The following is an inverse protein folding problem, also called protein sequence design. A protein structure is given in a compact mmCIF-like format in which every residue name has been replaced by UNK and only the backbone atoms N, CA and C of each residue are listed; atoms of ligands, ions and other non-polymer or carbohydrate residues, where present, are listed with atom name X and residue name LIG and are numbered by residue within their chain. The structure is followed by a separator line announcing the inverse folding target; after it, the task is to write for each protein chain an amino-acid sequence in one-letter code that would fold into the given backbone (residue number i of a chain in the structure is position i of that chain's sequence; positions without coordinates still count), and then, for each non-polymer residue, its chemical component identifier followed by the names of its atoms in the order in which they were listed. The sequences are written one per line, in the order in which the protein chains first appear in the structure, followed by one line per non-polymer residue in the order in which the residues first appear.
data_IF_819821654981
#
_entry.id   IF_819821654981
#
_cell.length_a   1.000
_cell.length_b   1.000
_cell.length_c   1.000
_cell.angle_alpha   90.00
_cell.angle_beta   90.00
_cell.angle_gamma   90.00
#
_symmetry.space_group_name_H-M   'P 1'
#
loop_
_entity.id
_entity.type
_entity.pdbx_description
1 polymer ?
#
# COMPACT_ATOMS: atom_id res chain seq x y z
N UNK A 1 21.92 6.16 -18.33
CA UNK A 1 20.73 5.83 -19.47
C UNK A 1 20.66 4.46 -19.57
N UNK A 2 19.72 3.50 -19.39
CA UNK A 2 19.80 2.15 -20.08
C UNK A 2 18.92 1.99 -21.02
N UNK A 3 19.72 1.84 -21.91
CA UNK A 3 18.81 1.60 -23.10
C UNK A 3 18.27 -0.16 -23.28
N UNK A 4 17.06 0.01 -23.09
CA UNK A 4 16.00 -1.66 -22.97
C UNK A 4 16.45 -1.74 -24.82
N UNK A 5 17.34 -2.23 -25.49
CA UNK A 5 16.69 -3.07 -26.83
C UNK A 5 15.79 -3.72 -26.97
N UNK A 6 14.06 -2.90 -27.82
CA UNK A 6 13.51 -3.87 -27.62
C UNK A 6 13.83 -5.21 -29.30
N UNK A 7 13.31 -6.24 -29.00
CA UNK A 7 12.82 -7.38 -30.60
C UNK A 7 12.86 -6.21 -31.73
N UNK A 8 12.19 -5.52 -31.79
CA UNK A 8 12.12 -4.05 -32.69
C UNK A 8 13.42 -3.36 -33.33
N UNK A 9 14.30 -3.45 -32.44
CA UNK A 9 15.15 -2.52 -32.91
C UNK A 9 15.38 -1.29 -32.42
N UNK A 10 14.25 -0.74 -31.66
CA UNK A 10 13.98 0.53 -31.08
C UNK A 10 14.70 -0.04 -29.83
N UNK A 11 15.45 1.38 -28.95
CA UNK A 11 16.11 1.49 -28.08
C UNK A 11 14.75 2.33 -26.91
N UNK A 12 14.21 1.76 -26.08
CA UNK A 12 13.25 2.27 -24.90
C UNK A 12 14.03 3.36 -24.06
N UNK A 13 13.75 4.95 -24.76
CA UNK A 13 14.68 5.24 -23.58
C UNK A 13 13.28 5.43 -22.62
N UNK A 14 12.92 4.18 -21.49
CA UNK A 14 11.63 4.47 -20.79
C UNK A 14 12.23 4.50 -19.29
N UNK A 15 11.54 5.33 -18.74
CA UNK A 15 12.28 6.10 -17.11
C UNK A 15 12.11 4.94 -16.07
N UNK A 16 12.61 3.84 -15.81
CA UNK A 16 12.25 3.28 -14.87
C UNK A 16 12.92 3.49 -13.11
N UNK A 17 11.77 2.88 -12.48
CA UNK A 17 12.56 2.93 -11.05
C UNK A 17 12.00 1.52 -10.62
N UNK A 18 13.11 0.73 -9.68
CA UNK A 18 12.78 -0.35 -9.33
C UNK A 18 11.32 -0.37 -8.25
N UNK A 19 10.77 0.74 -7.80
CA UNK A 19 9.71 0.41 -7.12
C UNK A 19 8.53 0.44 -8.06
N UNK A 20 8.91 0.59 -8.91
CA UNK A 20 7.58 0.49 -10.12
C UNK A 20 8.10 -0.27 -11.05
N UNK A 21 8.85 -1.30 -11.19
CA UNK A 21 8.77 -2.28 -11.65
C UNK A 21 7.75 -3.45 -11.51
N UNK A 22 7.18 -3.63 -10.73
CA UNK A 22 5.71 -4.73 -10.23
C UNK A 22 4.59 -4.53 -11.21
N UNK A 23 4.50 -2.56 -11.36
CA UNK A 23 3.56 -2.22 -12.19
C UNK A 23 3.42 -1.81 -13.59
N UNK A 24 4.86 -1.60 -13.73
CA UNK A 24 5.29 -1.50 -15.15
C UNK A 24 5.30 -3.48 -16.18
N UNK A 25 5.96 -4.31 -15.06
CA UNK A 25 5.61 -5.50 -15.67
C UNK A 25 4.18 -5.89 -15.90
N UNK A 26 2.99 -5.21 -15.58
CA UNK A 26 1.60 -5.49 -15.38
C UNK A 26 1.04 -4.65 -16.01
N UNK A 27 1.63 -3.45 -16.79
CA UNK A 27 0.89 -2.82 -17.42
C UNK A 27 1.77 -1.89 -19.20
N UNK A 28 3.06 -2.61 -19.13
CA UNK A 28 3.69 -2.46 -20.59
C UNK A 28 3.54 -3.12 -21.58
N UNK A 29 3.14 -3.27 -22.47
CA UNK A 29 3.07 -4.71 -23.53
C UNK A 29 4.58 -4.96 -23.77
N UNK A 30 5.26 -4.69 -23.66
CA UNK A 30 6.58 -5.09 -24.06
C UNK A 30 7.05 -5.88 -22.53
N UNK A 31 6.69 -5.57 -21.73
CA UNK A 31 7.33 -6.29 -20.29
C UNK A 31 6.81 -7.07 -20.11
N UNK A 32 5.31 -7.20 -20.33
CA UNK A 32 4.31 -8.26 -20.11
C UNK A 32 4.66 -9.25 -21.41
N UNK A 33 5.21 -9.34 -22.41
CA UNK A 33 5.00 -10.13 -23.69
C UNK A 33 6.56 -10.90 -22.91
N UNK A 34 7.50 -10.01 -22.32
CA UNK A 34 8.56 -10.37 -21.65
C UNK A 34 8.28 -11.44 -20.17
N UNK A 35 7.53 -11.74 -19.64
CA UNK A 35 7.04 -12.39 -18.62
C UNK A 35 6.38 -13.44 -19.04
N UNK A 36 5.56 -13.47 -20.38
CA UNK A 36 4.82 -14.70 -21.09
C UNK A 36 6.24 -15.77 -21.56
N UNK A 37 7.48 -14.86 -22.18
CA UNK A 37 8.64 -15.96 -22.43
C UNK A 37 9.36 -16.31 -22.03
N UNK A 38 9.89 -15.54 -20.64
CA UNK A 38 10.75 -15.73 -19.93
C UNK A 38 10.55 -16.27 -18.14
N UNK A 39 8.68 -16.01 -17.95
CA UNK A 39 8.59 -15.93 -16.57
C UNK A 39 8.99 -14.30 -15.86
N UNK A 40 7.83 -14.11 -14.79
CA UNK A 40 7.94 -13.18 -13.88
C UNK A 40 9.33 -12.68 -13.44
N UNK A 41 10.02 -14.11 -13.01
CA UNK A 41 11.00 -14.02 -11.96
C UNK A 41 12.48 -13.66 -12.67
N UNK A 42 12.35 -13.81 -13.69
CA UNK A 42 13.57 -13.99 -15.06
C UNK A 42 13.45 -12.27 -15.56
N UNK A 43 12.19 -11.33 -15.51
CA UNK A 43 11.95 -10.38 -16.23
C UNK A 43 12.05 -9.41 -15.43
N UNK A 44 11.52 -9.69 -13.82
CA UNK A 44 12.02 -8.49 -12.65
C UNK A 44 13.68 -8.66 -12.72
N UNK A 45 14.10 -10.27 -12.27
CA UNK A 45 15.82 -9.48 -12.65
C UNK A 45 16.23 -9.08 -13.34
N UNK A 46 16.02 -9.46 -14.73
CA UNK A 46 16.60 -8.79 -15.78
C UNK A 46 16.51 -7.41 -15.62
N UNK A 47 15.29 -6.74 -15.61
CA UNK A 47 14.96 -5.06 -15.34
C UNK A 47 15.55 -4.53 -14.20
N UNK A 48 15.49 -5.08 -12.83
CA UNK A 48 16.26 -4.69 -11.71
C UNK A 48 17.76 -4.72 -12.07
N UNK A 49 18.34 -5.84 -12.57
CA UNK A 49 19.74 -5.35 -13.03
C UNK A 49 20.14 -4.69 -13.79
N UNK A 50 19.30 -4.13 -15.12
CA UNK A 50 19.39 -3.16 -15.83
C UNK A 50 19.31 -1.69 -15.14
N UNK A 51 18.73 -1.61 -14.36
CA UNK A 51 18.10 -0.39 -13.15
C UNK A 51 19.33 0.14 -12.37
N UNK A 52 20.47 -1.38 -11.73
CA UNK A 52 20.88 -1.30 -10.70
C UNK A 52 22.96 -0.72 -11.34
N UNK A 53 22.54 -1.23 -13.17
CA UNK A 53 23.59 -1.23 -13.85
C UNK A 53 23.87 -0.03 -14.95
N UNK A 54 22.75 0.49 -14.54
CA UNK A 54 22.86 2.27 -15.01
C UNK A 54 23.83 2.70 -13.88
N UNK A 55 24.12 4.11 -14.44
CA UNK A 55 24.85 5.41 -13.57
C UNK A 55 23.54 5.86 -13.36
N UNK A 56 22.98 4.51 -12.02
CA UNK A 56 22.02 5.48 -10.79
C UNK A 56 22.31 6.13 -10.19
N UNK A 57 21.16 6.92 -9.84
CA UNK A 57 21.62 8.21 -9.00
C UNK A 57 20.39 7.55 -7.61
N UNK A 58 21.15 7.50 -6.19
CA UNK A 58 20.17 7.73 -5.72
C UNK A 58 19.75 9.14 -4.99
N UNK A 59 18.23 8.64 -5.20
CA UNK A 59 17.45 9.67 -5.35
C UNK A 59 16.58 10.31 -3.77
N UNK A 60 17.03 10.81 -3.61
CA UNK A 60 16.37 11.68 -2.08
C UNK A 60 15.28 12.91 -1.91
N UNK A 61 14.24 12.01 -2.07
CA UNK A 61 12.56 13.19 -2.26
C UNK A 61 12.20 13.50 -0.83
N UNK A 62 12.03 14.86 -0.96
CA UNK A 62 11.26 15.55 0.19
C UNK A 62 10.26 14.80 0.71
N UNK A 63 9.92 15.55 1.67
CA UNK A 63 8.27 14.92 2.60
C UNK A 63 6.97 15.70 0.89
N UNK A 64 6.06 14.70 1.25
CA UNK A 64 4.86 14.86 -0.09
C UNK A 64 5.39 15.28 -1.37
N UNK A 65 6.81 14.65 -1.99
CA UNK A 65 6.90 14.54 -3.14
C UNK A 65 6.40 12.52 -3.29
N UNK A 66 6.29 12.59 -4.82
CA UNK A 66 6.13 11.40 -5.61
C UNK A 66 7.06 11.49 -6.40
N UNK A 67 7.73 10.00 -6.48
CA UNK A 67 8.86 10.10 -7.27
C UNK A 67 8.02 10.13 -8.46
N UNK A 68 8.97 10.27 -9.63
CA UNK A 68 8.64 10.69 -10.85
C UNK A 68 9.44 10.30 -12.09
N UNK A 69 9.84 9.53 -12.65
CA UNK A 69 11.70 9.54 -13.34
C UNK A 69 11.16 10.07 -14.94
N UNK A 70 11.93 11.16 -15.03
CA UNK A 70 11.68 12.16 -16.40
C UNK A 70 12.97 12.17 -17.30
N UNK A 71 12.77 12.12 -18.52
CA UNK A 71 13.56 11.81 -19.51
C UNK A 71 14.92 13.13 -19.06
N UNK A 72 15.69 12.69 -19.12
CA UNK A 72 17.20 13.72 -18.50
C UNK A 72 17.10 14.12 -16.83
N UNK A 73 16.38 13.71 -16.05
CA UNK A 73 15.81 14.33 -14.49
C UNK A 73 15.79 12.51 -14.25
N UNK A 74 16.04 11.39 -13.99
CA UNK A 74 15.76 10.21 -13.45
C UNK A 74 15.63 10.42 -11.61
N UNK A 75 15.65 11.37 -10.97
CA UNK A 75 15.57 12.00 -9.55
C UNK A 75 14.58 12.83 -9.77
N UNK A 76 13.80 13.17 -10.97
CA UNK A 76 12.63 13.44 -10.93
C UNK A 76 11.07 13.49 -9.77
N UNK A 77 10.25 14.32 -9.65
CA UNK A 77 9.65 14.34 -8.84
C UNK A 77 8.09 15.33 -8.53
N UNK A 78 7.00 14.41 -8.52
CA UNK A 78 6.46 15.57 -8.25
C UNK A 78 5.54 15.59 -7.11
N UNK A 79 4.65 16.92 -6.51
CA UNK A 79 4.18 17.20 -5.10
C UNK A 79 2.60 16.54 -4.91
N UNK A 80 2.59 15.68 -3.85
CA UNK A 80 0.92 15.45 -3.92
C UNK A 80 0.34 15.80 -3.17
N UNK A 81 -0.86 15.77 -2.83
CA UNK A 81 -1.80 16.46 -1.52
C UNK A 81 -2.13 18.25 -1.60
N UNK A 82 -1.98 18.39 -2.64
CA UNK A 82 -1.91 19.91 -3.40
C UNK A 82 -0.79 20.94 -2.92
N UNK A 83 0.56 20.01 -2.57
CA UNK A 83 1.54 21.04 -2.69
C UNK A 83 2.27 21.21 -3.77
N UNK A 84 2.82 22.03 -4.37
CA UNK A 84 3.43 22.67 -5.13
C UNK A 84 4.70 22.10 -5.37
N UNK A 85 6.24 22.50 -5.95
CA UNK A 85 7.47 21.70 -5.91
C UNK A 85 7.83 23.32 -6.44
N UNK A 86 8.95 23.47 -5.33
CA UNK A 86 9.84 24.76 -5.19
C UNK A 86 11.45 24.70 -5.27
N UNK A 87 12.34 25.27 -5.31
CA UNK A 87 11.94 26.67 -6.58
C UNK A 87 11.69 26.00 -7.91
N UNK A 88 10.74 26.96 -8.27
CA UNK A 88 9.87 26.76 -9.44
C UNK A 88 10.61 25.98 -10.49
N UNK A 89 12.51 26.44 -10.62
CA UNK A 89 13.46 25.88 -11.22
C UNK A 89 14.37 24.82 -10.49
N UNK A 90 14.21 23.71 -11.10
CA UNK A 90 15.08 22.35 -10.20
C UNK A 90 14.19 22.19 -8.70
N UNK A 91 13.03 21.88 -8.51
CA UNK A 91 12.31 21.64 -7.31
C UNK A 91 13.00 20.50 -6.51
N UNK A 92 13.45 21.20 -5.11
CA UNK A 92 14.32 20.45 -4.04
C UNK A 92 13.06 19.99 -2.84
N UNK A 93 11.72 21.02 -3.06
CA UNK A 93 11.02 20.23 -1.91
C UNK A 93 9.68 20.94 -2.48
N UNK A 94 8.46 20.28 -1.66
CA UNK A 94 7.34 20.23 -1.89
C UNK A 94 6.41 21.50 -1.01
N UNK A 95 6.05 22.44 -1.06
CA UNK A 95 5.59 23.52 -0.26
C UNK A 95 4.30 23.98 -0.39
N UNK A 96 3.70 24.44 1.19
CA UNK A 96 2.44 24.96 0.95
C UNK A 96 2.24 26.44 1.29
N UNK A 97 2.74 27.43 0.37
CA UNK A 97 2.96 28.94 0.54
C UNK A 97 1.59 29.87 0.96
N UNK A 98 1.78 30.62 1.52
CA UNK A 98 0.38 31.29 1.45
C UNK A 98 0.02 31.94 -0.03
N UNK A 99 -1.57 31.58 -0.65
CA UNK A 99 -2.66 31.69 0.68
C UNK A 99 -2.83 30.54 0.88
N UNK A 100 -2.56 29.75 0.70
CA UNK A 100 -2.77 28.02 0.77
C UNK A 100 -2.25 27.38 2.09
N UNK A 101 -3.20 26.33 2.98
CA UNK A 101 -2.32 26.05 4.58
C UNK A 101 -2.72 25.02 4.49
N UNK A 102 -1.89 23.60 5.34
CA UNK A 102 -2.03 22.49 5.39
C UNK A 102 -3.01 22.18 6.24
N UNK A 103 -4.04 21.57 5.55
CA UNK A 103 -4.82 20.43 6.86
C UNK A 103 -5.17 18.69 6.60
N UNK A 104 -5.34 18.38 7.86
CA UNK A 104 -5.16 17.25 7.50
C UNK A 104 -4.56 16.61 6.75
N UNK A 105 -3.52 17.12 6.39
CA UNK A 105 -2.27 16.23 5.47
C UNK A 105 -2.29 16.78 3.88
N UNK A 106 -3.39 18.04 3.79
CA UNK A 106 -3.69 18.44 2.44
C UNK A 106 -3.20 19.60 2.25
N UNK A 107 -2.22 20.65 1.19
CA UNK A 107 -2.40 21.90 0.83
C UNK A 107 -3.55 22.34 0.17
N UNK A 108 -3.90 23.48 0.55
CA UNK A 108 -4.96 24.15 0.27
C UNK A 108 -5.50 25.45 0.32
N UNK A 109 -6.93 25.84 -0.48
CA UNK A 109 -6.99 27.39 0.20
C UNK A 109 -8.22 26.81 1.05
N UNK A 110 -8.25 26.63 2.41
CA UNK A 110 -9.33 26.86 3.59
C UNK A 110 -9.74 27.67 4.05
N UNK A 111 -10.74 28.03 4.66
CA UNK A 111 -12.02 29.10 5.40
C UNK A 111 -11.49 28.67 6.84
N UNK A 112 -10.94 27.28 7.13
CA UNK A 112 -11.06 27.01 8.62
C UNK A 112 -10.39 25.22 8.08
N UNK A 113 -9.61 24.94 9.34
CA UNK A 113 -9.06 23.45 9.13
C UNK A 113 -10.21 22.78 10.17
N UNK A 114 -11.22 22.40 10.36
CA UNK A 114 -11.70 21.86 11.25
C UNK A 114 -10.75 20.56 11.54
N UNK A 115 -10.43 20.42 12.98
CA UNK A 115 -9.60 19.89 13.59
C UNK A 115 -10.83 18.68 14.01
N UNK A 116 -10.74 17.51 13.21
CA UNK A 116 -11.82 16.51 12.65
C UNK A 116 -12.26 16.13 14.36
N UNK A 117 -11.36 16.61 15.72
CA UNK A 117 -12.24 16.84 16.72
C UNK A 117 -13.09 17.57 16.97
N UNK A 118 -14.62 16.50 17.59
CA UNK A 118 -15.41 17.49 18.26
C UNK A 118 -14.96 18.16 19.08
N UNK A 119 -15.67 19.17 19.25
CA UNK A 119 -15.46 20.30 20.09
C UNK A 119 -16.08 19.31 21.49
N UNK A 120 -15.18 19.79 22.79
CA UNK A 120 -15.69 19.07 24.10
C UNK A 120 -16.90 19.18 24.58
N UNK A 121 -17.92 19.76 23.88
CA UNK A 121 -19.59 20.04 23.75
C UNK A 121 -20.09 18.85 22.84
N UNK A 122 -19.70 18.27 21.69
CA UNK A 122 -19.99 17.51 20.74
C UNK A 122 -20.21 16.02 20.95
N UNK A 123 -19.06 15.65 21.76
CA UNK A 123 -19.08 14.35 22.62
C UNK A 123 -20.53 14.14 22.75
N UNK A 124 -21.47 13.07 22.59
CA UNK A 124 -22.49 12.58 22.73
C UNK A 124 -22.50 12.30 24.29
N UNK A 125 -23.07 12.48 25.49
CA UNK A 125 -22.87 12.57 26.57
C UNK A 125 -24.25 11.18 26.71
N UNK A 126 -23.54 10.16 26.41
CA UNK A 126 -24.04 8.81 26.33
C UNK A 126 -23.39 7.27 25.69
N UNK A 127 -22.08 7.91 25.32
CA UNK A 127 -21.51 7.23 24.05
C UNK A 127 -20.23 6.44 25.14
N UNK A 128 -20.56 5.98 26.37
CA UNK A 128 -19.39 5.65 26.97
C UNK A 128 -19.58 3.90 27.01
N UNK A 129 -18.84 3.44 26.69
CA UNK A 129 -18.49 1.98 27.27
C UNK A 129 -17.58 1.65 28.71
N UNK A 130 -18.08 0.27 29.06
CA UNK A 130 -17.61 -0.23 30.53
C UNK A 130 -15.87 -0.18 30.20
N UNK A 131 -15.30 0.13 31.41
CA UNK A 131 -13.83 -0.22 31.27
C UNK A 131 -13.23 -1.23 30.38
N UNK A 132 -12.28 -1.21 29.52
CA UNK A 132 -11.72 -2.25 28.69
C UNK A 132 -12.41 -2.53 27.28
N UNK A 133 -13.49 -1.32 27.46
CA UNK A 133 -14.27 -1.78 25.92
C UNK A 133 -14.04 -0.23 25.16
N UNK A 134 -14.39 -0.84 23.30
CA UNK A 134 -14.36 0.68 23.48
C UNK A 134 -15.64 0.88 22.38
N UNK A 135 -16.18 1.90 22.05
CA UNK A 135 -17.29 2.37 21.43
C UNK A 135 -16.87 2.32 19.71
N UNK A 136 -17.45 1.23 19.25
CA UNK A 136 -17.29 0.87 17.44
C UNK A 136 -18.55 1.28 16.96
N UNK A 137 -18.47 1.96 15.50
CA UNK A 137 -19.33 1.81 14.60
C UNK A 137 -20.21 0.81 13.98
N UNK A 138 -21.21 0.39 13.80
CA UNK A 138 -21.42 -0.77 13.18
C UNK A 138 -22.23 -0.66 11.77
N UNK A 139 -21.53 -1.52 10.72
CA UNK A 139 -21.91 -0.84 9.66
C UNK A 139 -23.21 -1.27 8.90
N UNK A 140 -23.71 -1.76 9.39
CA UNK A 140 -25.14 -2.34 9.33
C UNK A 140 -26.54 -1.80 9.30
N UNK A 141 -26.34 -0.67 10.44
CA UNK A 141 -27.35 0.05 11.10
C UNK A 141 -26.80 1.43 10.93
N UNK A 142 -26.21 2.28 10.14
CA UNK A 142 -26.64 3.32 10.08
C UNK A 142 -25.60 4.54 10.77
N UNK A 143 -25.00 5.86 9.98
CA UNK A 143 -23.87 6.43 10.61
C UNK A 143 -23.42 6.75 11.78
N UNK A 144 -24.75 6.26 13.11
CA UNK A 144 -25.14 7.03 14.52
C UNK A 144 -24.85 5.28 15.40
N UNK A 145 -25.59 4.54 14.65
CA UNK A 145 -25.08 2.64 15.35
C UNK A 145 -23.94 2.73 16.51
N UNK A 146 -23.50 1.70 16.97
CA UNK A 146 -22.41 1.85 17.64
C UNK A 146 -22.70 0.99 19.02
N UNK A 147 -21.51 -0.05 18.91
CA UNK A 147 -21.53 -1.09 20.09
C UNK A 147 -20.00 -0.50 20.64
N UNK A 148 -19.96 -1.49 22.45
CA UNK A 148 -18.80 -1.56 22.99
C UNK A 148 -17.64 -2.82 22.72
N UNK A 149 -17.40 -2.78 21.98
CA UNK A 149 -16.30 -3.94 21.31
C UNK A 149 -14.76 -4.14 22.33
N UNK A 150 -14.34 -5.24 22.94
CA UNK A 150 -13.19 -5.84 23.43
C UNK A 150 -11.93 -5.40 22.59
N UNK A 151 -11.29 -4.71 22.17
CA UNK A 151 -10.14 -4.69 20.93
C UNK A 151 -9.24 -5.26 21.31
N UNK A 152 -9.33 -5.87 22.03
CA UNK A 152 -8.43 -6.95 22.99
C UNK A 152 -7.98 -7.98 22.26
N UNK A 153 -9.47 -8.87 21.71
CA UNK A 153 -9.59 -9.99 21.78
C UNK A 153 -11.05 -10.04 20.72
N UNK A 154 -10.99 -9.16 20.00
CA UNK A 154 -12.46 -8.86 18.91
C UNK A 154 -11.82 -9.13 17.55
N UNK A 155 -12.68 -10.06 17.00
CA UNK A 155 -11.77 -10.68 15.48
C UNK A 155 -11.89 -9.23 14.41
N UNK A 156 -13.26 -8.91 14.67
CA UNK A 156 -13.20 -8.48 13.27
C UNK A 156 -12.90 -6.69 14.08
N UNK A 157 -12.38 -6.32 15.04
CA UNK A 157 -11.87 -5.10 15.50
C UNK A 157 -11.07 -4.95 16.35
N UNK A 158 -9.86 -5.91 15.79
CA UNK A 158 -8.95 -5.88 16.59
C UNK A 158 -7.82 -4.46 16.36
N UNK A 159 -7.51 -4.80 17.73
CA UNK A 159 -6.45 -3.55 18.02
C UNK A 159 -7.12 -2.20 18.25
N UNK A 160 -8.82 -1.84 17.40
CA UNK A 160 -8.94 -0.96 17.10
C UNK A 160 -10.17 -1.26 16.99
N UNK A 161 -11.13 -0.42 15.84
CA UNK A 161 -12.28 0.01 15.84
C UNK A 161 -12.17 -0.15 13.93
N UNK A 162 -12.80 -1.08 13.58
CA UNK A 162 -12.83 -1.46 11.85
C UNK A 162 -13.45 -0.36 11.07
N UNK A 163 -14.86 0.05 11.98
CA UNK A 163 -15.50 1.43 11.55
C UNK A 163 -15.26 2.10 12.85
N UNK A 164 -15.22 3.23 12.61
CA UNK A 164 -14.95 4.61 13.73
C UNK A 164 -16.01 5.13 13.71
N UNK A 165 -16.43 5.84 14.61
CA UNK A 165 -18.11 6.27 15.10
C UNK A 165 -18.04 7.81 14.57
N UNK A 166 -18.85 8.21 13.35
CA UNK A 166 -19.10 8.86 12.74
C UNK A 166 -19.03 10.09 13.56
N UNK A 167 -18.00 10.93 13.77
CA UNK A 167 -17.50 12.13 14.81
C UNK A 167 -16.25 11.59 15.59
N UNK A 168 -15.14 11.46 14.35
CA UNK A 168 -13.67 11.27 15.28
C UNK A 168 -13.44 11.86 16.51
N UNK A 169 -13.38 10.38 17.34
CA UNK A 169 -12.87 9.75 18.47
C UNK A 169 -11.64 9.82 17.64
N UNK A 170 -10.52 10.49 17.39
CA UNK A 170 -9.23 10.59 17.09
C UNK A 170 -8.10 9.32 18.54
N UNK A 171 -8.87 8.88 19.25
CA UNK A 171 -8.10 8.19 20.39
C UNK A 171 -8.53 6.48 20.39
N UNK A 172 -9.42 6.19 19.17
CA UNK A 172 -9.62 4.70 19.36
C UNK A 172 -8.78 4.79 18.04
N UNK A 173 -7.51 4.02 18.27
CA UNK A 173 -6.48 3.25 17.16
C UNK A 173 -7.54 2.54 16.23
N UNK A 174 -6.84 2.95 15.37
CA UNK A 174 -7.13 1.61 14.12
C UNK A 174 -7.49 0.28 13.78
N UNK A 175 -8.33 -0.34 13.56
CA UNK A 175 -8.51 -1.71 13.95
C UNK A 175 -8.81 -2.55 12.95
N UNK A 176 -7.95 -3.93 13.01
CA UNK A 176 -7.87 -4.60 11.76
C UNK A 176 -9.03 -5.87 12.23
N UNK A 177 -9.76 -6.13 10.66
CA UNK A 177 -10.48 -7.06 10.72
C UNK A 177 -9.65 -8.50 10.36
N UNK A 178 -9.15 -9.20 11.39
CA UNK A 178 -8.60 -10.60 11.23
C UNK A 178 -9.30 -11.61 10.11
N UNK A 179 -10.07 -11.72 9.96
CA UNK A 179 -10.81 -13.17 9.21
C UNK A 179 -10.91 -12.27 8.03
N UNK A 180 -11.06 -11.22 7.61
CA UNK A 180 -10.33 -10.67 6.79
C UNK A 180 -9.07 -10.62 5.83
N UNK A 181 -8.29 -11.49 6.53
CA UNK A 181 -7.10 -11.76 6.06
C UNK A 181 -6.79 -12.87 4.81
N UNK A 182 -6.06 -13.03 4.00
CA UNK A 182 -6.30 -13.81 2.90
C UNK A 182 -5.83 -15.07 3.31
N UNK A 183 -6.20 -16.10 2.87
CA UNK A 183 -5.38 -17.68 3.09
C UNK A 183 -5.71 -17.82 4.06
N UNK A 184 -5.97 -17.00 5.45
CA UNK A 184 -6.07 -17.60 6.52
C UNK A 184 -7.44 -18.71 6.78
N UNK A 185 -7.07 -19.50 7.79
CA UNK A 185 -7.86 -20.61 7.90
C UNK A 185 -8.40 -20.41 9.29
N UNK A 186 -7.25 -20.06 10.19
CA UNK A 186 -7.63 -20.01 11.68
C UNK A 186 -6.58 -19.10 12.33
N UNK A 187 -7.53 -18.07 12.99
CA UNK A 187 -6.64 -16.42 13.69
C UNK A 187 -7.49 -16.21 14.79
N UNK A 188 -6.95 -15.48 15.53
CA UNK A 188 -7.36 -15.12 16.81
C UNK A 188 -6.55 -13.61 17.09
N UNK A 189 -7.49 -12.64 17.66
CA UNK A 189 -6.87 -11.42 17.86
C UNK A 189 -6.79 -11.71 19.51
N UNK A 190 -5.24 -11.09 19.90
CA UNK A 190 -4.81 -11.80 20.89
C UNK A 190 -3.94 -10.33 21.69
N UNK A 191 -4.07 -9.50 22.50
CA UNK A 191 -3.75 -8.28 22.73
C UNK A 191 -3.16 -6.83 22.12
N UNK A 192 -4.60 -7.02 20.72
CA UNK A 192 -5.30 -6.23 19.82
C UNK A 192 -4.01 -6.44 18.72
N UNK A 193 -3.54 -7.77 18.46
CA UNK A 193 -2.89 -7.56 17.09
C UNK A 193 -3.33 -9.20 16.57
N UNK A 194 -3.63 -9.11 15.26
CA UNK A 194 -4.02 -10.69 14.70
C UNK A 194 -3.09 -11.39 14.47
N UNK A 195 -3.24 -12.90 14.86
CA UNK A 195 -2.41 -13.95 15.08
C UNK A 195 -2.83 -15.16 14.46
N UNK A 196 -2.01 -15.04 12.96
CA UNK A 196 -2.59 -16.03 12.42
C UNK A 196 -2.17 -17.75 12.76
N UNK A 197 -2.95 -18.89 12.93
CA UNK A 197 -2.54 -19.91 13.63
C UNK A 197 -2.65 -20.89 12.75
N UNK A 198 -3.03 -20.85 11.39
CA UNK A 198 -3.05 -21.91 10.47
C UNK A 198 -3.49 -21.02 9.24
N UNK A 199 -3.01 -21.74 7.90
CA UNK A 199 -3.33 -21.01 6.52
C UNK A 199 -4.64 -22.18 5.70
N UNK A 200 -5.10 -21.69 5.03
CA UNK A 200 -5.72 -22.83 4.08
C UNK A 200 -4.80 -23.57 3.74
N UNK A 201 -5.26 -24.73 2.81
CA UNK A 201 -4.92 -25.39 1.65
C UNK A 201 -4.64 -24.37 0.91
N UNK A 202 -3.53 -24.71 0.65
CA UNK A 202 -2.65 -24.11 -0.79
C UNK A 202 -1.85 -22.48 -0.33
N UNK A 203 -1.88 -22.55 0.62
CA UNK A 203 -1.33 -21.09 1.44
C UNK A 203 -0.34 -21.69 2.29
N UNK A 204 0.71 -21.05 3.07
CA UNK A 204 1.85 -21.31 3.55
C UNK A 204 2.31 -19.38 3.91
N UNK A 205 2.53 -19.87 5.86
CA UNK A 205 2.82 -18.68 6.04
C UNK A 205 4.01 -17.94 5.43
N UNK A 206 3.71 -16.55 5.44
CA UNK A 206 5.15 -15.72 4.79
C UNK A 206 6.24 -15.55 5.68
N UNK A 207 7.36 -15.26 5.06
CA UNK A 207 8.65 -15.70 5.88
C UNK A 207 8.78 -15.18 7.04
N UNK A 208 7.66 -13.87 7.52
CA UNK A 208 7.59 -13.19 8.59
C UNK A 208 6.80 -13.95 9.89
N UNK A 209 6.28 -14.76 8.75
CA UNK A 209 4.88 -15.43 9.86
C UNK A 209 3.77 -14.82 10.64
N UNK A 210 3.51 -13.69 9.95
CA UNK A 210 2.60 -12.83 10.06
C UNK A 210 1.52 -12.72 9.19
N UNK A 211 1.38 -13.90 8.03
CA UNK A 211 0.52 -13.63 7.25
C UNK A 211 0.22 -15.18 6.18
N UNK A 212 -0.66 -15.33 5.45
CA UNK A 212 -0.32 -16.70 4.82
C UNK A 212 -0.53 -16.01 3.19
N UNK A 213 0.04 -16.42 2.81
CA UNK A 213 0.47 -16.51 0.74
C UNK A 213 0.62 -17.46 0.73
N UNK A 214 -0.13 -17.37 -1.16
CA UNK A 214 -0.50 -18.35 -1.38
C UNK A 214 0.87 -19.72 -1.85
N UNK A 215 0.35 -20.33 -2.50
CA UNK A 215 1.99 -21.34 -2.67
C UNK A 215 2.32 -21.27 -4.20
N UNK A 216 1.43 -20.86 -5.09
CA UNK A 216 1.99 -20.63 -6.50
C UNK A 216 2.53 -19.15 -6.83
N UNK A 217 2.51 -17.80 -5.48
CA UNK A 217 2.89 -17.10 -5.88
C UNK A 217 4.29 -17.15 -5.16
N UNK A 218 4.47 -18.34 -4.78
CA UNK A 218 6.42 -18.49 -4.45
C UNK A 218 7.19 -19.77 -5.05
N UNK A 219 6.73 -20.02 -5.88
CA UNK A 219 7.21 -21.18 -6.66
C UNK A 219 6.44 -21.40 -8.47
N UNK A 220 7.30 -21.05 -9.30
CA UNK A 220 6.35 -21.02 -11.03
C UNK A 220 6.48 -22.52 -11.14
N UNK A 221 7.22 -23.02 -10.63
CA UNK A 221 7.31 -24.73 -10.99
C UNK A 221 6.12 -25.69 -10.62
N UNK A 222 5.60 -25.04 -9.31
CA UNK A 222 4.21 -25.87 -9.75
C UNK A 222 3.36 -25.71 -10.05
N UNK A 223 3.16 -24.53 -10.62
CA UNK A 223 2.38 -23.85 -12.02
C UNK A 223 2.41 -24.78 -12.92
N UNK A 224 3.40 -25.12 -13.34
CA UNK A 224 3.81 -26.23 -14.58
C UNK A 224 3.98 -27.45 -14.40
N UNK A 225 3.82 -28.04 -13.25
CA UNK A 225 3.36 -29.39 -12.84
C UNK A 225 1.88 -29.59 -12.74
N UNK A 226 0.81 -28.53 -12.02
CA UNK A 226 -0.06 -28.44 -12.54
C UNK A 226 -1.11 -28.49 -13.27
N UNK A 227 -0.65 -27.88 -14.44
CA UNK A 227 -1.10 -27.82 -15.58
C UNK A 227 -0.33 -28.76 -17.10
N UNK A 228 -0.42 -30.18 -16.30
CA UNK A 228 0.70 -31.16 -16.90
C UNK A 228 1.88 -30.75 -18.53
N UNK A 229 2.46 -29.54 -17.92
CA UNK A 229 3.72 -28.75 -19.64
C UNK A 229 4.56 -29.97 -19.40
N UNK A 230 4.56 -31.22 -19.80
CA UNK A 230 5.95 -32.29 -19.46
C UNK A 230 6.54 -32.36 -20.67
N UNK A 231 6.32 -31.21 -21.74
CA UNK A 231 6.61 -31.43 -23.13
C UNK A 231 7.14 -29.70 -23.68
N UNK A 232 8.42 -29.73 -23.19
CA UNK A 232 8.88 -28.75 -23.55
C UNK A 232 10.70 -29.10 -23.62
N UNK A 233 10.47 -28.98 -25.49
CA UNK A 233 11.72 -29.42 -26.14
C UNK A 233 12.57 -28.32 -25.89
N UNK A 234 14.00 -28.52 -25.22
CA UNK A 234 15.22 -27.61 -25.48
C UNK A 234 15.52 -26.57 -26.87
#
# INVERSE_FOLDING_TARGET
MASLISPSGYVAEECLCLSSIPSYISTQSSAVASVALVGKYKTTQTLTDLVHNCPGQTCNYPSQAVPECQHGNPCGFTCKNGYIPYPAQKPTQCVCNPPYSVCNGKCGMFNGCPSGYLAKRDFPRGKRCPSGYTPCGIPARGANSWECLNIQTELESCGGCVLSLSGNVSDIPEGADCTAMPGVADVSCVGGRCLVHRCMPGYEFDPTGSSCVYLEDRDPVILAEQYGLEHVPF
#
